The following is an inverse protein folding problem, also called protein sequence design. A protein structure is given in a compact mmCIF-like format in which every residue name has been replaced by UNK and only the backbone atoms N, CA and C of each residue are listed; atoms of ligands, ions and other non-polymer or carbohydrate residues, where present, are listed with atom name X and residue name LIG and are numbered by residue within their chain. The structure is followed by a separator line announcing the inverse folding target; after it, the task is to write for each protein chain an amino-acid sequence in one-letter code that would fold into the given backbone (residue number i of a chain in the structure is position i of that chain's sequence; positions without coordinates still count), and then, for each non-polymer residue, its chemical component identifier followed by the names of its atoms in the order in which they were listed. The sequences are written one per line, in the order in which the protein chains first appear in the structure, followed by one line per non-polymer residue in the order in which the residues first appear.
data_IF_027469075098
#
_entry.id   IF_027469075098
#
_cell.length_a   1.000
_cell.length_b   1.000
_cell.length_c   1.000
_cell.angle_alpha   90.00
_cell.angle_beta   90.00
_cell.angle_gamma   90.00
#
_symmetry.space_group_name_H-M   'P 1'
#
loop_
_entity.id
_entity.type
_entity.pdbx_description
1 polymer ?
#
# COMPACT_ATOMS: atom_id res chain seq x y z
N UNK A 1 -10.32 64.19 56.08
CA UNK A 1 -9.95 64.19 54.84
C UNK A 1 -8.98 62.59 54.85
N UNK A 2 -9.78 61.54 54.26
CA UNK A 2 -9.32 60.82 53.98
C UNK A 2 -9.56 60.14 52.43
N UNK A 3 -7.99 60.45 51.86
CA UNK A 3 -8.54 60.04 50.52
C UNK A 3 -8.20 58.61 50.20
N UNK A 4 -9.50 58.25 49.67
CA UNK A 4 -9.38 56.35 49.17
C UNK A 4 -9.01 56.51 47.70
N UNK A 5 -7.91 55.91 47.46
CA UNK A 5 -6.98 55.08 46.37
C UNK A 5 -7.78 54.06 45.64
N UNK A 6 -8.60 54.49 44.78
CA UNK A 6 -9.19 53.29 43.99
C UNK A 6 -8.35 52.49 43.11
N UNK A 7 -7.29 50.96 43.57
CA UNK A 7 -6.98 50.43 42.35
C UNK A 7 -7.16 50.26 41.67
N UNK A 8 -7.36 50.31 40.06
CA UNK A 8 -8.05 49.21 38.85
C UNK A 8 -7.62 48.49 38.43
N UNK A 9 -7.69 47.40 38.73
CA UNK A 9 -7.17 45.64 38.21
C UNK A 9 -7.34 45.71 36.80
N UNK A 10 -6.94 45.81 35.64
CA UNK A 10 -6.86 45.54 34.36
C UNK A 10 -6.70 43.32 34.15
N UNK A 11 -7.39 43.11 34.03
CA UNK A 11 -7.54 41.51 33.72
C UNK A 11 -7.71 41.54 31.85
N UNK A 12 -6.33 41.21 31.82
CA UNK A 12 -5.98 41.11 30.55
C UNK A 12 -6.02 39.66 30.56
N UNK A 13 -7.59 39.04 29.52
CA UNK A 13 -8.14 37.70 29.09
C UNK A 13 -6.94 37.58 27.60
N UNK A 14 -5.88 36.57 28.20
CA UNK A 14 -5.84 35.70 27.27
C UNK A 14 -6.40 34.71 25.92
N UNK A 15 -6.95 35.42 25.60
CA UNK A 15 -7.77 34.29 24.26
C UNK A 15 -7.09 33.69 23.41
N UNK A 16 -6.82 32.35 23.95
CA UNK A 16 -5.89 31.08 23.44
C UNK A 16 -7.16 30.85 22.30
N UNK A 17 -7.17 31.92 20.80
CA UNK A 17 -7.86 31.96 19.46
C UNK A 17 -7.34 30.47 18.81
N UNK A 18 -8.36 29.23 19.07
CA UNK A 18 -8.04 27.93 18.83
C UNK A 18 -8.27 28.48 16.95
N UNK A 19 -6.96 28.34 16.23
CA UNK A 19 -6.99 28.38 14.56
C UNK A 19 -7.89 27.32 14.61
N UNK A 20 -9.20 28.14 13.75
CA UNK A 20 -10.08 26.73 12.83
C UNK A 20 -8.97 26.43 11.95
N UNK A 21 -9.45 25.08 11.73
CA UNK A 21 -8.78 24.33 10.80
C UNK A 21 -8.81 25.09 9.17
N UNK A 22 -8.07 25.92 8.42
CA UNK A 22 -8.30 26.42 6.99
C UNK A 22 -8.55 25.30 5.76
N UNK A 23 -10.03 24.43 5.65
CA UNK A 23 -10.36 23.46 5.09
C UNK A 23 -10.14 22.10 5.66
N UNK A 24 -10.57 20.99 5.05
CA UNK A 24 -10.50 19.84 5.05
C UNK A 24 -10.72 18.81 4.26
N UNK A 25 -9.62 17.83 3.62
CA UNK A 25 -9.24 16.89 2.94
C UNK A 25 -9.76 15.74 3.03
N UNK A 26 -10.20 14.77 2.55
CA UNK A 26 -10.86 13.44 2.52
C UNK A 26 -9.64 12.77 1.55
N UNK A 27 -9.14 11.87 2.40
CA UNK A 27 -8.21 10.80 1.72
C UNK A 27 -8.93 9.24 1.64
N UNK A 28 -9.59 8.27 0.62
CA UNK A 28 -9.67 7.15 0.49
C UNK A 28 -8.40 6.23 0.25
N UNK A 29 -7.72 5.30 1.78
CA UNK A 29 -6.94 4.65 1.68
C UNK A 29 -7.63 3.44 2.22
N UNK A 30 -6.25 2.68 2.66
CA UNK A 30 -6.54 0.90 2.90
C UNK A 30 -6.06 0.83 4.94
N UNK A 31 -6.61 -0.21 5.57
CA UNK A 31 -6.70 -0.05 6.39
C UNK A 31 -5.39 -0.43 7.13
N UNK A 32 -4.45 -1.11 6.63
CA UNK A 32 -3.05 -0.78 7.14
C UNK A 32 -2.34 0.49 7.18
N UNK A 33 -2.98 1.08 6.08
CA UNK A 33 -2.27 2.77 5.93
C UNK A 33 -2.69 3.43 7.33
N UNK A 34 -3.63 3.45 7.83
CA UNK A 34 -4.54 4.14 8.90
C UNK A 34 -4.16 3.34 10.14
N UNK A 35 -3.86 2.07 10.17
CA UNK A 35 -3.77 1.43 11.64
C UNK A 35 -3.18 2.60 12.56
N UNK A 36 -2.69 2.22 13.88
CA UNK A 36 -2.36 2.86 14.34
C UNK A 36 -0.45 2.68 14.51
N UNK A 37 -0.04 1.44 13.86
CA UNK A 37 1.27 1.32 13.56
C UNK A 37 1.32 1.96 12.35
N UNK A 38 0.56 1.59 11.36
CA UNK A 38 0.88 2.06 10.10
C UNK A 38 1.50 3.63 9.62
N UNK A 39 1.32 4.46 8.65
CA UNK A 39 1.68 5.59 8.19
C UNK A 39 0.92 6.50 8.66
N UNK A 40 -0.49 6.16 8.10
CA UNK A 40 -1.62 6.92 8.33
C UNK A 40 -1.13 8.44 9.67
N UNK A 41 -0.78 7.90 10.65
CA UNK A 41 -1.11 8.86 12.58
C UNK A 41 0.22 10.04 11.98
N UNK A 42 1.28 9.38 11.54
CA UNK A 42 2.10 9.97 11.22
C UNK A 42 2.29 11.21 10.10
N UNK A 43 1.41 10.94 9.12
CA UNK A 43 0.96 11.43 7.62
C UNK A 43 0.02 12.35 8.24
N UNK A 44 -1.05 12.08 8.51
CA UNK A 44 -2.01 13.38 9.04
C UNK A 44 -1.32 14.09 10.00
N UNK A 45 -0.29 13.92 10.89
CA UNK A 45 0.30 15.21 11.58
C UNK A 45 1.14 15.63 11.07
N UNK A 46 1.96 15.56 10.20
CA UNK A 46 2.91 16.18 9.29
C UNK A 46 2.43 17.38 8.49
N UNK A 47 1.29 16.61 7.59
CA UNK A 47 0.21 17.57 6.54
C UNK A 47 -0.21 18.01 7.45
N UNK A 48 -1.23 18.04 8.24
CA UNK A 48 -1.68 18.81 9.15
C UNK A 48 -0.79 20.33 9.81
N UNK A 49 0.06 19.94 10.48
CA UNK A 49 1.24 20.93 10.65
C UNK A 49 1.82 21.40 9.54
N UNK A 50 1.78 21.03 8.32
CA UNK A 50 2.40 22.15 7.11
C UNK A 50 0.53 22.58 6.24
N UNK A 51 -0.26 22.37 7.00
CA UNK A 51 -1.09 23.21 6.00
C UNK A 51 -2.16 23.41 6.69
N UNK A 52 -1.97 23.75 7.93
CA UNK A 52 -3.45 24.13 8.82
C UNK A 52 -4.60 23.74 8.85
N UNK A 53 -4.68 22.37 8.14
CA UNK A 53 -6.08 22.08 7.49
C UNK A 53 -6.38 20.69 8.46
N UNK A 54 -7.28 19.81 8.24
CA UNK A 54 -8.01 18.62 8.70
C UNK A 54 -7.78 17.58 7.39
N UNK A 55 -7.02 16.83 8.01
CA UNK A 55 -6.76 15.33 7.02
C UNK A 55 -7.41 13.95 7.64
N UNK A 56 -8.89 14.26 6.91
CA UNK A 56 -9.52 12.55 6.87
C UNK A 56 -9.35 11.45 6.26
N UNK A 57 -8.99 10.60 7.10
CA UNK A 57 -8.44 9.26 6.49
C UNK A 57 -9.88 8.37 6.70
N UNK A 58 -10.14 7.78 4.93
CA UNK A 58 -11.47 6.98 5.03
C UNK A 58 -10.58 5.69 4.86
N UNK A 59 -10.78 4.60 5.71
CA UNK A 59 -10.02 3.00 5.22
C UNK A 59 -10.85 2.12 4.45
N UNK A 60 -10.91 1.66 3.61
CA UNK A 60 -11.46 0.27 2.92
C UNK A 60 -10.28 -1.03 3.22
N UNK A 61 -10.73 -2.57 3.16
CA UNK A 61 -9.83 -3.46 3.19
C UNK A 61 -8.29 -2.74 2.39
N UNK A 62 -8.34 -3.44 1.26
CA UNK A 62 -7.10 -2.51 0.35
C UNK A 62 -7.46 -2.17 -0.99
N UNK A 63 -6.47 -2.00 -1.94
CA UNK A 63 -6.24 -0.63 -2.96
C UNK A 63 -7.26 -0.93 -3.62
N UNK A 64 -7.30 -2.53 -3.71
CA UNK A 64 -8.74 -2.71 -5.37
C UNK A 64 -10.25 -2.41 -4.46
N UNK A 65 -10.46 -2.75 -3.47
CA UNK A 65 -10.91 -2.57 -2.47
C UNK A 65 -12.01 -0.86 -2.75
N UNK A 66 -10.41 -0.13 -2.80
CA UNK A 66 -10.77 1.61 -2.68
C UNK A 66 -11.23 1.94 -3.67
N UNK A 67 -10.63 1.51 -5.33
CA UNK A 67 -11.32 1.46 -6.48
C UNK A 67 -12.68 1.17 -6.76
N UNK A 68 -13.04 -0.36 -5.88
CA UNK A 68 -14.52 -0.25 -6.32
C UNK A 68 -15.47 0.63 -5.49
N UNK A 69 -14.87 0.61 -4.60
CA UNK A 69 -15.75 1.63 -3.59
C UNK A 69 -15.93 3.27 -4.32
N UNK A 70 -14.72 3.85 -4.90
CA UNK A 70 -14.97 4.85 -5.74
C UNK A 70 -15.64 4.81 -6.91
N UNK A 71 -15.69 3.77 -7.50
CA UNK A 71 -16.49 3.41 -8.68
C UNK A 71 -18.18 3.25 -8.49
N UNK A 72 -18.32 2.60 -7.27
CA UNK A 72 -19.71 2.37 -6.95
C UNK A 72 -20.02 3.81 -6.63
N UNK A 73 -19.43 4.64 -5.83
CA UNK A 73 -19.90 6.19 -5.27
C UNK A 73 -20.29 7.24 -6.53
N UNK A 74 -19.79 7.14 -7.54
CA UNK A 74 -19.30 8.11 -8.82
C UNK A 74 -19.13 8.87 -8.29
N UNK A 75 -19.90 10.38 -9.17
CA UNK A 75 -20.10 11.31 -8.63
C UNK A 75 -20.56 11.95 -7.44
N UNK A 76 -21.06 10.89 -6.76
CA UNK A 76 -21.12 11.22 -4.89
C UNK A 76 -20.10 11.05 -4.07
N UNK A 77 -19.03 10.52 -4.37
CA UNK A 77 -17.66 10.17 -3.56
C UNK A 77 -17.50 11.14 -3.15
N UNK A 78 -17.14 11.37 -1.83
CA UNK A 78 -16.36 12.40 -1.20
C UNK A 78 -14.86 12.31 -0.77
N UNK A 79 -14.20 11.69 -1.87
CA UNK A 79 -12.60 11.81 -1.61
C UNK A 79 -12.23 12.24 -2.52
N UNK A 80 -11.32 13.28 -1.54
CA UNK A 80 -10.64 14.23 -2.74
C UNK A 80 -9.48 13.85 -3.48
N UNK A 81 -8.63 12.90 -2.47
CA UNK A 81 -7.42 11.98 -2.86
C UNK A 81 -7.75 10.63 -2.66
N UNK A 82 -7.29 9.74 -3.75
CA UNK A 82 -7.20 8.41 -3.18
C UNK A 82 -5.58 7.53 -3.07
N UNK A 83 -5.02 7.10 -2.06
CA UNK A 83 -4.22 6.14 -1.85
C UNK A 83 -3.94 5.39 -1.66
N UNK A 84 -3.12 4.77 -2.42
CA UNK A 84 -2.83 3.07 -1.97
C UNK A 84 -3.72 2.50 -3.29
N UNK A 85 -3.65 2.69 -4.27
CA UNK A 85 -4.07 1.89 -5.53
C UNK A 85 -2.32 1.69 -5.96
N UNK A 86 -2.46 0.90 -7.19
CA UNK A 86 -1.27 0.28 -7.58
C UNK A 86 -0.88 0.59 -9.31
N UNK A 87 -0.03 0.73 -10.05
CA UNK A 87 0.05 0.59 -11.53
C UNK A 87 -0.27 -0.13 -11.98
N UNK A 88 -1.23 -1.55 -11.46
CA UNK A 88 -1.90 -3.03 -12.02
C UNK A 88 -3.46 -1.85 -12.33
N UNK A 89 -3.67 -1.14 -11.62
CA UNK A 89 -4.81 -0.52 -11.61
C UNK A 89 -5.24 1.05 -12.45
N UNK A 90 -4.21 1.36 -12.70
CA UNK A 90 -4.01 3.33 -13.42
C UNK A 90 -5.05 3.08 -14.65
N UNK A 91 -5.11 2.17 -15.13
CA UNK A 91 -5.63 2.18 -16.70
C UNK A 91 -7.15 1.79 -16.16
N UNK A 92 -7.55 0.74 -15.77
CA UNK A 92 -9.04 0.87 -15.36
C UNK A 92 -9.93 1.96 -14.16
N UNK A 93 -8.66 2.60 -13.53
CA UNK A 93 -8.95 3.50 -12.50
C UNK A 93 -9.35 5.04 -13.54
N UNK A 94 -8.25 5.29 -14.65
CA UNK A 94 -8.42 6.30 -15.66
C UNK A 94 -9.84 5.97 -16.44
N UNK A 95 -9.99 4.62 -16.91
CA UNK A 95 -11.19 4.99 -18.33
C UNK A 95 -12.69 5.25 -17.04
N UNK A 96 -12.48 5.18 -15.81
CA UNK A 96 -13.25 5.67 -14.79
C UNK A 96 -14.03 6.85 -15.28
N UNK A 97 -13.11 7.87 -15.46
CA UNK A 97 -13.24 9.30 -15.58
C UNK A 97 -13.24 10.21 -13.96
N UNK A 98 -12.90 9.22 -12.86
CA UNK A 98 -13.04 9.62 -11.56
C UNK A 98 -11.80 10.36 -11.10
N UNK A 99 -10.92 10.32 -11.87
CA UNK A 99 -9.60 10.90 -11.63
C UNK A 99 -9.05 12.29 -12.13
N UNK A 100 -8.31 13.16 -12.05
CA UNK A 100 -8.04 14.19 -12.43
C UNK A 100 -6.76 14.53 -12.30
N UNK A 101 -5.70 14.94 -13.45
CA UNK A 101 -4.27 15.32 -14.07
C UNK A 101 -4.10 16.09 -12.85
N UNK A 102 -2.51 15.55 -12.50
CA UNK A 102 -1.64 16.86 -11.67
C UNK A 102 -1.00 17.43 -12.44
N UNK A 103 -0.07 18.52 -12.26
CA UNK A 103 0.91 19.45 -12.94
C UNK A 103 1.85 19.26 -12.49
N UNK A 104 2.87 17.98 -11.92
CA UNK A 104 3.66 17.69 -11.06
C UNK A 104 4.85 17.08 -12.15
N UNK A 105 5.89 17.64 -11.29
CA UNK A 105 7.90 16.92 -12.46
C UNK A 105 7.80 15.60 -11.49
N UNK A 106 8.02 14.48 -11.79
CA UNK A 106 8.14 13.39 -11.43
C UNK A 106 9.47 12.56 -11.82
N UNK A 107 10.32 13.84 -12.31
CA UNK A 107 12.03 12.88 -13.00
C UNK A 107 12.55 12.79 -11.91
N UNK A 108 12.49 13.56 -10.68
CA UNK A 108 13.01 12.77 -9.45
C UNK A 108 12.60 11.99 -8.61
N UNK A 109 12.10 10.67 -9.07
CA UNK A 109 11.32 9.49 -8.32
C UNK A 109 12.52 8.71 -8.56
N UNK A 110 12.68 7.59 -7.53
CA UNK A 110 13.23 6.61 -7.16
C UNK A 110 12.81 5.46 -7.70
N UNK A 111 11.81 4.85 -8.32
CA UNK A 111 10.72 3.76 -8.95
C UNK A 111 11.81 3.03 -9.60
N UNK A 112 12.18 1.72 -9.73
CA UNK A 112 12.58 0.92 -10.25
C UNK A 112 11.69 0.88 -12.12
N UNK A 113 12.67 1.38 -12.56
CA UNK A 113 12.11 1.16 -14.08
C UNK A 113 11.48 2.77 -14.62
N UNK A 114 11.97 3.50 -13.37
CA UNK A 114 11.21 5.00 -14.02
C UNK A 114 10.02 4.91 -13.60
N UNK A 115 8.88 6.64 -13.76
CA UNK A 115 7.97 6.37 -13.55
C UNK A 115 6.88 7.45 -14.42
N UNK A 116 6.33 7.31 -15.45
CA UNK A 116 5.66 8.69 -16.22
C UNK A 116 4.18 8.56 -15.88
N UNK A 117 3.52 9.36 -15.48
CA UNK A 117 1.50 9.30 -15.53
C UNK A 117 1.45 10.75 -15.65
N UNK A 118 0.77 11.16 -16.37
CA UNK A 118 -0.18 12.61 -16.06
C UNK A 118 -1.25 12.62 -14.74
N UNK A 119 -1.74 11.43 -14.45
CA UNK A 119 -2.87 11.16 -12.84
C UNK A 119 -1.71 11.07 -11.58
N UNK A 120 -1.59 9.97 -12.01
CA UNK A 120 -1.14 9.11 -10.87
C UNK A 120 0.50 9.68 -10.23
N UNK A 121 0.50 9.16 -8.98
CA UNK A 121 1.93 9.93 -8.37
C UNK A 121 2.40 8.63 -7.04
N UNK A 122 3.49 7.89 -7.64
CA UNK A 122 3.69 6.65 -6.63
C UNK A 122 4.14 7.57 -5.42
N UNK A 123 3.77 6.79 -4.64
CA UNK A 123 4.65 6.95 -3.12
C UNK A 123 5.69 6.01 -2.38
N UNK A 124 5.05 4.90 -2.85
CA UNK A 124 6.27 3.53 -2.32
C UNK A 124 6.14 2.43 -3.66
N UNK A 125 7.31 1.51 -3.41
CA UNK A 125 7.21 0.38 -4.11
C UNK A 125 7.76 -0.69 -3.58
N UNK A 126 7.34 -1.80 -3.51
CA UNK A 126 8.64 -3.50 -3.25
C UNK A 126 7.67 -4.57 -4.14
N UNK A 127 8.96 -5.29 -4.50
CA UNK A 127 8.28 -6.24 -5.26
C UNK A 127 7.49 -7.74 -4.06
N UNK A 128 6.57 -8.62 -4.69
CA UNK A 128 5.84 -9.61 -3.81
C UNK A 128 6.83 -10.59 -3.21
N UNK A 129 6.59 -11.38 -1.78
CA UNK A 129 7.25 -12.61 -1.90
C UNK A 129 6.18 -13.34 -1.29
N UNK A 130 7.05 -14.67 -1.09
CA UNK A 130 6.01 -15.68 0.23
C UNK A 130 7.06 -14.96 1.18
N UNK A 131 6.31 -14.50 2.33
CA UNK A 131 7.05 -14.78 3.58
C UNK A 131 7.28 -16.03 4.96
N UNK A 132 8.10 -16.54 5.09
CA UNK A 132 7.46 -17.58 5.82
C UNK A 132 8.50 -17.45 7.11
N UNK A 133 8.13 -18.24 8.41
CA UNK A 133 8.78 -18.72 9.23
C UNK A 133 9.55 -19.55 9.54
N UNK A 134 11.00 -19.11 9.40
CA UNK A 134 12.35 -19.83 8.92
C UNK A 134 12.23 -21.03 10.64
N UNK A 135 11.46 -20.58 11.75
CA UNK A 135 11.36 -22.00 12.43
C UNK A 135 10.63 -23.21 12.48
N UNK A 136 9.32 -22.99 11.36
CA UNK A 136 8.41 -24.01 10.70
C UNK A 136 9.05 -24.50 9.45
N UNK A 137 9.30 -23.29 8.33
CA UNK A 137 9.73 -23.98 7.03
C UNK A 137 11.14 -23.77 6.89
N UNK A 138 12.17 -24.86 7.02
CA UNK A 138 13.46 -25.27 6.66
C UNK A 138 14.06 -25.16 5.44
N UNK A 139 13.07 -25.47 4.36
CA UNK A 139 13.56 -25.36 2.94
C UNK A 139 12.41 -24.73 2.42
N UNK A 140 12.28 -23.38 2.40
CA UNK A 140 11.49 -22.62 1.82
C UNK A 140 11.53 -22.48 0.06
N UNK A 141 10.66 -22.49 -0.49
CA UNK A 141 10.42 -22.69 -1.72
C UNK A 141 11.18 -21.60 -2.68
N UNK A 142 11.70 -22.29 -3.71
CA UNK A 142 13.03 -21.11 -4.50
C UNK A 142 12.16 -20.59 -5.93
N UNK A 143 10.90 -21.09 -6.00
CA UNK A 143 10.41 -20.98 -7.43
C UNK A 143 8.50 -21.45 -6.81
N UNK A 144 7.51 -20.85 -7.59
CA UNK A 144 6.41 -20.79 -7.32
C UNK A 144 5.60 -22.67 -7.65
N UNK A 145 7.10 -22.91 -8.65
CA UNK A 145 6.76 -24.33 -9.18
C UNK A 145 6.78 -25.48 -7.79
N UNK A 146 8.00 -24.70 -6.80
CA UNK A 146 8.58 -25.46 -5.38
C UNK A 146 7.85 -25.26 -4.35
N UNK A 147 6.80 -24.05 -4.67
CA UNK A 147 5.63 -23.56 -3.47
C UNK A 147 4.44 -24.47 -3.76
N UNK A 148 4.31 -24.72 -4.66
CA UNK A 148 2.90 -25.65 -5.44
C UNK A 148 3.47 -27.03 -5.09
N UNK A 149 4.65 -27.85 -5.15
CA UNK A 149 4.65 -28.71 -5.51
C UNK A 149 4.96 -29.06 -3.88
N UNK A 150 5.62 -28.64 -2.91
CA UNK A 150 6.12 -28.73 -1.78
C UNK A 150 4.92 -29.22 -0.40
N UNK A 151 5.43 -29.50 0.51
CA UNK A 151 4.15 -30.31 1.33
C UNK A 151 2.68 -29.30 1.32
N UNK A 152 1.84 -29.77 1.65
CA UNK A 152 0.56 -29.72 1.74
C UNK A 152 -0.27 -29.11 2.60
N UNK A 153 0.97 -30.10 4.18
CA UNK A 153 0.75 -29.53 5.28
C UNK A 153 1.35 -28.33 5.89
N UNK A 154 2.05 -27.76 5.12
CA UNK A 154 2.93 -26.44 5.41
C UNK A 154 1.82 -25.15 4.58
N UNK A 155 0.90 -24.23 5.21
CA UNK A 155 -0.20 -23.89 4.72
C UNK A 155 0.15 -21.90 4.34
N UNK A 156 -0.77 -21.42 3.45
CA UNK A 156 -0.11 -20.19 2.85
C UNK A 156 -1.46 -19.68 2.95
N UNK A 157 -1.42 -18.36 3.39
CA UNK A 157 -2.49 -17.04 3.53
C UNK A 157 -2.19 -16.51 1.96
N UNK A 158 -3.28 -16.11 1.58
CA UNK A 158 -3.09 -15.30 0.32
C UNK A 158 -4.27 -14.08 0.64
N UNK A 159 -4.23 -13.30 -0.28
CA UNK A 159 -5.60 -12.20 -0.40
C UNK A 159 -6.47 -11.79 -1.74
N UNK A 160 -7.65 -11.57 -1.74
CA UNK A 160 -8.54 -11.99 -2.53
C UNK A 160 -8.19 -10.81 -3.88
N UNK A 161 -7.73 -11.38 -5.56
CA UNK A 161 -7.46 -10.05 -6.29
C UNK A 161 -8.89 -9.25 -6.47
N UNK A 162 -10.08 -9.74 -6.33
CA UNK A 162 -11.00 -8.89 -6.05
C UNK A 162 -11.19 -7.62 -5.62
N UNK A 163 -10.73 -7.44 -4.06
CA UNK A 163 -10.10 -6.39 -2.92
C UNK A 163 -9.13 -5.75 -2.63
N UNK A 164 -7.84 -7.02 -3.04
CA UNK A 164 -6.16 -6.85 -2.72
C UNK A 164 -5.59 -6.33 -3.76
N UNK A 165 -4.81 -5.33 -3.57
CA UNK A 165 -3.73 -5.42 -4.49
C UNK A 165 -2.89 -6.09 -4.20
N UNK A 166 -2.19 -7.02 -3.12
CA UNK A 166 -1.46 -7.77 -3.26
C UNK A 166 -1.54 -9.46 -3.74
N UNK A 167 -3.60 -9.62 -3.55
CA UNK A 167 -4.10 -10.89 -3.92
C UNK A 167 -3.87 -10.29 -5.59
N UNK A 168 -4.13 -8.99 -6.00
CA UNK A 168 -4.24 -9.00 -7.43
C UNK A 168 -2.78 -9.23 -8.28
N UNK A 169 -1.95 -8.72 -7.53
CA UNK A 169 -0.23 -9.16 -7.46
C UNK A 169 0.27 -10.63 -7.65
N UNK A 170 -0.24 -11.44 -6.88
CA UNK A 170 -0.20 -12.05 -6.66
C UNK A 170 -0.51 -13.38 -8.15
N UNK A 171 -1.99 -12.97 -8.17
CA UNK A 171 -2.62 -13.66 -9.35
C UNK A 171 -1.84 -13.21 -10.80
N UNK A 172 -1.44 -11.74 -10.86
CA UNK A 172 -0.73 -11.50 -11.96
C UNK A 172 0.70 -12.22 -12.26
N UNK A 173 1.49 -12.46 -11.01
CA UNK A 173 2.52 -13.33 -11.27
C UNK A 173 2.46 -14.64 -11.22
N UNK A 174 1.41 -15.34 -11.11
CA UNK A 174 1.55 -16.63 -11.47
C UNK A 174 1.00 -16.81 -12.54
N UNK A 175 0.26 -15.15 -13.09
CA UNK A 175 0.03 -15.55 -14.39
C UNK A 175 0.80 -15.21 -15.76
N UNK A 176 2.16 -14.52 -15.12
CA UNK A 176 3.08 -14.25 -16.11
C UNK A 176 4.28 -15.29 -16.32
N UNK A 177 4.13 -16.30 -14.93
CA UNK A 177 5.01 -17.50 -14.86
C UNK A 177 4.44 -18.48 -15.89
N UNK A 178 3.19 -18.38 -15.63
CA UNK A 178 2.27 -19.89 -16.26
C UNK A 178 1.25 -19.45 -17.05
N UNK A 179 1.37 -18.49 -18.02
CA UNK A 179 0.51 -17.98 -18.88
C UNK A 179 -0.71 -19.00 -18.62
N UNK A 180 -1.13 -19.73 -20.34
CA UNK A 180 -2.26 -20.85 -19.96
C UNK A 180 -2.51 -21.62 -18.87
N UNK A 181 -1.73 -21.54 -18.61
CA UNK A 181 -1.59 -23.08 -17.27
C UNK A 181 -2.01 -22.18 -16.26
N UNK A 182 -2.11 -21.20 -15.95
CA UNK A 182 -2.32 -20.28 -14.15
C UNK A 182 -3.32 -21.42 -14.03
N UNK A 183 -4.52 -21.20 -14.22
CA UNK A 183 -5.65 -22.13 -14.09
C UNK A 183 -4.95 -23.60 -13.09
N UNK A 184 -4.82 -24.34 -14.26
CA UNK A 184 -3.86 -25.86 -13.58
C UNK A 184 -2.90 -25.52 -12.27
N UNK A 185 -1.68 -24.45 -12.21
CA UNK A 185 -0.95 -23.78 -11.38
C UNK A 185 -1.96 -23.57 -10.21
N UNK A 186 -3.05 -23.10 -10.01
CA UNK A 186 -4.02 -22.72 -9.21
C UNK A 186 -4.66 -23.23 -7.88
N UNK A 187 -5.47 -24.57 -9.10
CA UNK A 187 -5.68 -25.66 -8.97
C UNK A 187 -4.79 -26.37 -8.14
N UNK A 188 -3.48 -26.67 -8.59
CA UNK A 188 -2.49 -27.51 -7.57
C UNK A 188 -1.99 -26.88 -6.32
N UNK A 189 -1.47 -25.37 -6.04
CA UNK A 189 -1.80 -24.41 -5.05
C UNK A 189 -2.86 -24.06 -3.83
N UNK A 190 -4.05 -24.91 -4.40
CA UNK A 190 -5.39 -24.96 -3.40
C UNK A 190 -5.17 -25.73 -2.95
N UNK A 191 -4.44 -26.84 -2.28
CA UNK A 191 -4.33 -27.66 -1.07
C UNK A 191 -3.54 -26.54 -0.07
N UNK A 192 -2.53 -26.16 -0.44
CA UNK A 192 -1.78 -25.42 0.58
C UNK A 192 -2.41 -24.50 1.36
N UNK A 193 -3.26 -23.85 0.33
CA UNK A 193 -4.24 -22.31 1.11
C UNK A 193 -4.76 -22.35 1.96
N UNK A 194 -4.82 -21.48 3.13
CA UNK A 194 -5.27 -22.04 4.32
C UNK A 194 -6.86 -21.35 4.67
N UNK A 195 -6.66 -19.64 3.80
CA UNK A 195 -7.33 -19.27 3.46
C UNK A 195 -6.96 -17.84 2.31
N UNK A 196 -8.54 -17.09 1.93
CA UNK A 196 -8.48 -15.88 1.35
C UNK A 196 -8.48 -15.05 2.17
N UNK A 197 -7.60 -13.98 2.40
CA UNK A 197 -8.67 -12.79 3.12
C UNK A 197 -8.73 -11.82 2.11
N UNK A 198 -9.75 -10.58 2.61
CA UNK A 198 -10.33 -9.19 1.94
C UNK A 198 -9.28 -8.72 1.06
N UNK A 199 -7.62 -8.27 2.62
CA UNK A 199 -6.59 -7.97 2.76
C UNK A 199 -5.51 -8.11 2.71
N UNK A 200 -4.37 -7.28 3.00
CA UNK A 200 -2.87 -7.59 3.68
C UNK A 200 -2.90 -7.57 4.91
N UNK A 201 -3.62 -6.84 6.11
CA UNK A 201 -3.45 -6.96 7.39
C UNK A 201 -4.00 -8.14 7.87
N UNK A 202 -5.28 -8.69 8.01
CA UNK A 202 -5.53 -9.89 7.87
C UNK A 202 -5.01 -10.94 7.61
N UNK A 203 -4.50 -10.83 6.32
CA UNK A 203 -3.51 -11.90 6.43
C UNK A 203 -2.39 -12.46 6.89
N UNK A 204 -1.84 -11.31 6.90
CA UNK A 204 -0.17 -10.74 7.98
C UNK A 204 -0.51 -11.17 9.42
N UNK A 205 -1.63 -10.83 9.79
CA UNK A 205 -1.93 -11.06 10.94
C UNK A 205 -2.12 -12.42 11.90
N UNK A 206 -3.01 -13.45 10.72
CA UNK A 206 -3.24 -14.94 10.75
C UNK A 206 -1.62 -15.55 10.36
N UNK A 207 -0.82 -14.99 9.40
CA UNK A 207 0.54 -15.24 10.05
C UNK A 207 1.39 -14.76 11.09
N UNK A 208 1.27 -13.96 11.29
CA UNK A 208 2.34 -13.36 12.53
C UNK A 208 1.95 -14.51 13.95
N UNK A 209 0.40 -14.96 14.04
CA UNK A 209 -0.42 -15.46 15.10
C UNK A 209 0.08 -16.90 14.90
N UNK A 210 0.52 -17.19 13.95
CA UNK A 210 1.41 -18.88 13.68
C UNK A 210 0.44 -19.86 12.64
N UNK A 211 -0.76 -19.26 12.76
CA UNK A 211 -2.09 -19.95 11.77
C UNK A 211 -1.78 -20.70 10.59
N UNK A 212 -0.41 -19.85 9.84
CA UNK A 212 0.30 -20.21 8.94
C UNK A 212 1.62 -20.51 8.67
N UNK A 213 2.20 -21.12 7.93
CA UNK A 213 3.81 -21.13 7.63
C UNK A 213 4.09 -20.21 7.40
N UNK A 214 3.35 -19.76 6.06
CA UNK A 214 3.63 -18.45 4.93
C UNK A 214 2.52 -17.72 4.46
N UNK A 215 3.19 -16.28 4.25
CA UNK A 215 2.06 -15.49 3.28
C UNK A 215 2.47 -14.67 2.28
N UNK A 216 1.51 -14.39 1.52
CA UNK A 216 1.84 -13.39 0.69
C UNK A 216 2.35 -11.89 1.28
N UNK A 217 3.48 -11.54 0.67
CA UNK A 217 3.78 -9.93 1.50
C UNK A 217 4.71 -9.75 0.84
N UNK A 218 5.72 -9.09 1.06
CA UNK A 218 6.80 -8.28 0.13
C UNK A 218 8.36 -8.57 0.79
N UNK A 219 9.36 -8.30 -0.32
CA UNK A 219 10.48 -8.50 -0.22
C UNK A 219 10.87 -7.70 0.97
N UNK A 220 10.34 -6.77 1.51
CA UNK A 220 10.44 -5.69 2.70
C UNK A 220 9.89 -5.95 3.91
N UNK A 221 9.03 -6.83 4.02
CA UNK A 221 8.00 -7.72 5.23
C UNK A 221 9.27 -7.48 6.28
N UNK A 222 10.58 -8.74 6.14
CA UNK A 222 11.66 -9.05 6.59
C UNK A 222 12.03 -7.64 7.67
N UNK A 223 11.99 -6.92 7.22
CA UNK A 223 12.13 -5.71 7.82
C UNK A 223 11.90 -5.12 8.90
N UNK A 224 10.23 -5.19 9.30
CA UNK A 224 9.53 -5.04 10.09
C UNK A 224 10.13 -5.83 11.32
N UNK A 225 10.20 -7.10 11.09
CA UNK A 225 10.67 -7.69 12.37
C UNK A 225 12.13 -7.24 13.19
N UNK A 226 12.99 -7.26 11.87
CA UNK A 226 14.56 -7.14 12.15
C UNK A 226 14.27 -6.06 12.97
N UNK A 227 14.05 -4.79 12.84
CA UNK A 227 14.30 -3.50 13.03
C UNK A 227 13.31 -3.18 14.02
N UNK A 228 11.87 -3.27 14.40
CA UNK A 228 11.46 -3.25 15.37
C UNK A 228 10.58 -4.37 15.90
N UNK A 229 11.53 -5.65 16.11
CA UNK A 229 10.84 -6.92 16.92
C UNK A 229 12.43 -7.28 17.24
N UNK A 230 13.32 -7.01 16.81
CA UNK A 230 15.02 -7.60 16.89
C UNK A 230 15.06 -9.30 16.41
N UNK A 231 14.24 -9.10 15.42
CA UNK A 231 14.17 -10.68 14.95
C UNK A 231 14.09 -11.43 13.41
N UNK A 232 14.99 -12.19 13.72
CA UNK A 232 15.48 -13.26 11.97
C UNK A 232 14.52 -14.28 11.84
N UNK A 233 13.42 -14.00 12.25
CA UNK A 233 12.76 -15.72 12.46
C UNK A 233 12.00 -15.22 11.23
N UNK A 234 11.43 -14.35 10.48
CA UNK A 234 10.20 -13.98 9.43
C UNK A 234 11.53 -13.68 7.96
N UNK A 235 11.08 -14.21 7.06
CA UNK A 235 12.37 -14.16 5.83
C UNK A 235 11.04 -14.36 5.07
N UNK A 236 12.12 -13.56 3.47
CA UNK A 236 11.45 -13.37 2.44
C UNK A 236 11.70 -15.15 1.53
N UNK A 237 10.44 -15.55 0.87
CA UNK A 237 11.70 -16.79 0.22
C UNK A 237 12.21 -16.28 -1.20
N UNK A 238 13.21 -16.52 -1.77
CA UNK A 238 13.97 -16.08 -3.03
C UNK A 238 13.39 -17.16 -4.28
N UNK A 239 12.62 -16.22 -5.48
CA UNK A 239 12.19 -16.91 -6.58
C UNK A 239 12.66 -16.98 -7.62
N UNK A 240 13.42 -17.97 -8.44
CA UNK A 240 14.27 -18.02 -9.43
C UNK A 240 14.07 -17.26 -10.40
N UNK A 241 12.65 -17.57 -10.97
CA UNK A 241 12.00 -16.61 -11.83
C UNK A 241 11.37 -15.34 -11.82
N UNK A 242 11.46 -14.32 -10.56
CA UNK A 242 11.53 -13.27 -10.47
C UNK A 242 10.62 -13.05 -9.59
N UNK A 243 10.57 -11.40 -9.40
CA UNK A 243 9.23 -11.42 -8.02
C UNK A 243 8.55 -9.72 -9.15
N UNK A 244 7.25 -9.96 -8.73
CA UNK A 244 6.52 -9.16 -9.30
C UNK A 244 6.33 -7.65 -8.55
N UNK A 245 6.60 -6.70 -9.20
CA UNK A 245 6.96 -4.94 -8.49
C UNK A 245 5.64 -4.70 -8.25
N UNK A 246 5.21 -4.21 -7.21
CA UNK A 246 4.25 -3.41 -6.45
C UNK A 246 4.48 -1.83 -6.31
N UNK A 247 3.92 -0.87 -7.44
CA UNK A 247 4.65 0.46 -7.66
C UNK A 247 2.89 1.19 -6.66
N UNK A 248 2.72 1.66 -5.64
CA UNK A 248 1.60 2.01 -5.02
C UNK A 248 1.12 3.37 -5.50
N UNK A 249 0.17 3.86 -5.89
CA UNK A 249 -0.04 5.11 -6.89
C UNK A 249 -1.08 6.17 -5.78
N UNK A 250 -0.86 6.99 -5.31
CA UNK A 250 -1.94 8.27 -5.23
C UNK A 250 -2.60 9.16 -6.36
N UNK A 251 -4.07 9.71 -6.58
CA UNK A 251 -4.56 10.35 -7.38
C UNK A 251 -5.55 11.38 -6.76
N UNK A 252 -5.98 12.11 -7.00
CA UNK A 252 -6.56 13.53 -6.52
C UNK A 252 -7.72 13.26 -8.13
N UNK A 253 -9.35 12.99 -7.10
CA UNK A 253 -10.43 12.43 -7.68
C UNK A 253 -11.05 14.18 -8.53
N UNK A 254 -11.60 14.07 -9.86
CA UNK A 254 -12.04 14.98 -10.21
C UNK A 254 -13.07 16.08 -9.59
N UNK A 255 -13.75 15.58 -8.11
CA UNK A 255 -13.89 16.25 -7.07
C UNK A 255 -13.06 17.32 -6.35
N UNK A 256 -11.41 16.31 -6.00
CA UNK A 256 -10.53 16.97 -5.27
C UNK A 256 -9.99 17.76 -6.11
N UNK A 257 -10.09 17.87 -7.88
CA UNK A 257 -9.43 19.51 -7.89
C UNK A 257 -9.92 20.39 -7.88
N UNK A 258 -11.04 20.53 -7.14
CA UNK A 258 -11.99 22.11 -6.62
C UNK A 258 -11.31 22.29 -5.21
N UNK A 259 -10.58 21.32 -4.61
CA UNK A 259 -10.03 21.48 -3.18
C UNK A 259 -8.26 21.33 -3.50
N UNK A 260 -7.84 22.96 -3.40
CA UNK A 260 -6.59 22.97 -3.37
C UNK A 260 -5.86 22.43 -2.06
N UNK A 261 -6.03 21.88 -1.70
CA UNK A 261 -5.42 21.05 -0.32
C UNK A 261 -4.62 19.46 -0.95
N UNK A 262 -5.92 19.26 -2.06
CA UNK A 262 -5.37 17.59 -2.69
C UNK A 262 -4.02 18.10 -3.21
N UNK A 263 -3.82 19.12 -4.24
CA UNK A 263 -2.62 18.65 -4.87
C UNK A 263 -1.67 19.22 -3.61
N UNK A 264 -1.56 19.79 -2.48
CA UNK A 264 -0.48 20.08 -1.30
C UNK A 264 -0.43 18.78 -0.78
N UNK A 265 -1.50 17.92 -1.03
CA UNK A 265 -1.09 17.06 -0.16
C UNK A 265 -0.47 15.76 -1.65
N UNK A 266 -0.47 15.68 -2.30
CA UNK A 266 0.15 15.18 -3.75
C UNK A 266 1.85 15.77 -4.03
N UNK A 267 1.54 17.08 -3.65
CA UNK A 267 3.00 17.31 -3.63
C UNK A 267 4.13 16.97 -2.49
N UNK A 268 3.17 17.32 -1.18
CA UNK A 268 3.81 16.56 0.07
C UNK A 268 4.05 14.72 -0.21
N UNK A 269 3.64 13.85 -0.61
CA UNK A 269 3.48 12.60 -0.63
C UNK A 269 5.24 12.18 -1.29
N UNK A 270 5.58 13.38 -2.26
CA UNK A 270 6.93 13.05 -2.70
C UNK A 270 8.59 13.80 -1.90
N UNK A 271 7.78 14.36 -1.15
CA UNK A 271 8.73 15.03 0.29
C UNK A 271 9.37 14.27 0.86
N UNK A 272 10.13 14.85 1.39
CA UNK A 272 11.05 14.05 2.52
C UNK A 272 10.57 14.03 3.51
N UNK A 273 9.63 14.90 3.71
CA UNK A 273 9.02 14.63 5.03
C UNK A 273 8.08 13.53 5.11
N UNK A 274 7.06 13.62 3.86
CA UNK A 274 6.39 12.20 3.87
C UNK A 274 7.16 11.16 3.66
N UNK A 275 8.29 10.97 2.77
CA UNK A 275 9.16 10.01 2.18
C UNK A 275 10.10 8.83 3.53
N UNK A 276 10.37 9.96 4.59
CA UNK A 276 10.74 9.46 5.78
C UNK A 276 10.01 8.32 6.39
N UNK A 277 8.64 8.85 6.19
CA UNK A 277 7.62 7.67 7.27
C UNK A 277 7.70 6.24 6.76
N UNK A 278 7.74 6.44 5.40
CA UNK A 278 7.37 4.99 4.56
C UNK A 278 7.99 3.92 5.15
N UNK A 279 9.56 4.41 4.91
CA UNK A 279 10.10 2.64 5.18
C UNK A 279 10.32 2.43 6.65
N UNK A 280 9.77 3.20 7.72
CA UNK A 280 9.74 3.05 9.21
C UNK A 280 8.57 2.44 9.61
N UNK A 281 7.53 2.59 8.70
CA UNK A 281 5.63 2.56 9.30
C UNK A 281 5.14 1.59 8.08
N UNK A 282 5.16 1.59 6.93
CA UNK A 282 4.52 1.39 5.85
C UNK A 282 5.95 0.10 5.13
N UNK A 283 6.87 -0.13 5.83
CA UNK A 283 8.06 -1.04 5.80
C UNK A 283 8.40 -1.19 3.88
N UNK A 284 8.10 -0.31 2.98
CA UNK A 284 8.39 -0.32 1.64
C UNK A 284 9.41 0.91 1.40
N UNK A 285 9.94 0.15 -0.02
CA UNK A 285 10.73 1.25 -0.42
C UNK A 285 10.34 2.76 -0.99
N UNK A 286 10.90 3.70 -0.27
CA UNK A 286 10.46 5.55 -0.41
C UNK A 286 10.36 5.22 -2.30
N UNK A 287 9.48 5.91 -2.73
CA UNK A 287 9.41 6.75 -4.03
C UNK A 287 9.96 7.40 -4.32
N UNK A 288 10.27 8.60 -3.48
CA UNK A 288 11.39 10.17 -3.74
C UNK A 288 12.87 9.38 -2.73
N UNK A 289 13.45 10.40 -2.53
CA UNK A 289 14.08 11.04 -1.68
C UNK A 289 14.02 11.51 -0.32
N UNK A 290 14.85 10.74 0.30
CA UNK A 290 14.43 10.68 1.79
C UNK A 290 15.57 11.72 2.45
N UNK A 291 15.24 12.40 3.46
CA UNK A 291 16.73 13.14 4.16
C UNK A 291 17.64 12.76 4.31
N UNK A 292 17.64 11.46 5.34
CA UNK A 292 18.99 10.20 5.36
C UNK A 292 19.12 8.77 4.73
N UNK A 293 19.94 8.71 4.33
CA UNK A 293 19.97 7.17 4.08
C UNK A 293 18.60 5.91 4.98
N UNK A 294 18.03 4.97 4.03
CA UNK A 294 17.48 3.86 4.37
C UNK A 294 18.51 3.23 5.56
N UNK A 295 17.17 2.47 6.56
CA UNK A 295 18.27 1.77 7.81
C UNK A 295 19.35 0.33 6.71
N UNK A 296 20.44 0.26 7.15
CA UNK A 296 20.89 -0.75 6.69
C UNK A 296 20.45 -1.95 6.63
N UNK A 297 19.69 -2.84 7.20
CA UNK A 297 18.43 -3.81 7.16
C UNK A 297 18.13 -3.85 5.63
N UNK A 298 17.16 -2.73 5.23
CA UNK A 298 16.97 -2.43 3.73
C UNK A 298 17.97 -2.90 2.69
N UNK A 299 19.34 -2.87 2.86
CA UNK A 299 20.34 -3.23 2.01
C UNK A 299 20.74 -4.74 1.66
N UNK A 300 20.22 -5.41 3.13
CA UNK A 300 20.17 -6.55 3.22
C UNK A 300 19.17 -7.56 2.62
N UNK A 301 17.97 -7.09 2.59
CA UNK A 301 16.67 -7.83 1.97
C UNK A 301 16.91 -8.09 0.83
N UNK A 302 15.70 -9.28 0.52
CA UNK A 302 16.49 -10.06 -0.78
C UNK A 302 15.75 -9.14 -2.05
N UNK A 303 16.47 -9.24 -2.70
CA UNK A 303 16.49 -8.38 -4.36
C UNK A 303 16.56 -9.18 -5.42
N UNK A 304 15.32 -8.79 -5.98
CA UNK A 304 14.77 -10.48 -7.41
C UNK A 304 16.15 -9.99 -8.46
N UNK A 305 16.30 -11.26 -8.69
CA UNK A 305 17.07 -10.97 -9.89
C UNK A 305 16.67 -10.66 -11.25
N UNK A 306 15.12 -10.65 -11.08
CA UNK A 306 14.50 -10.35 -12.10
C UNK A 306 13.01 -9.47 -11.71
N UNK A 307 12.75 -8.57 -12.18
CA UNK A 307 11.31 -7.96 -12.66
C UNK A 307 10.49 -8.31 -13.28
N UNK A 308 9.16 -8.50 -12.57
CA UNK A 308 8.55 -8.98 -13.14
C UNK A 308 7.02 -7.78 -13.03
N UNK A 309 6.71 -7.86 -14.65
CA UNK A 309 4.91 -6.54 -14.23
C UNK A 309 4.41 -6.52 -15.69
N UNK A 310 3.27 -6.67 -15.80
CA UNK A 310 2.60 -6.35 -16.56
C UNK A 310 2.20 -4.72 -17.04
N UNK A 311 2.17 -4.26 -18.89
CA UNK A 311 1.88 -2.63 -18.18
C UNK A 311 -0.19 -3.12 -17.59
N UNK A 312 -0.47 -1.71 -17.20
CA UNK A 312 -1.78 -1.36 -17.01
C UNK A 312 -2.91 -1.70 -17.81
N UNK A 313 -2.46 -1.50 -18.84
CA UNK A 313 -3.42 -1.61 -20.12
C UNK A 313 -3.78 -3.12 -20.40
N UNK A 314 -2.50 -3.96 -20.35
CA UNK A 314 -2.92 -5.25 -20.28
C UNK A 314 -3.62 -6.03 -19.19
N UNK A 315 -3.19 -5.69 -17.77
CA UNK A 315 -4.11 -6.18 -16.72
C UNK A 315 -5.48 -5.50 -17.19
N UNK A 316 -5.56 -4.29 -17.33
CA UNK A 316 -7.33 -3.50 -17.66
C UNK A 316 -7.82 -4.68 -18.78
N UNK A 317 -7.41 -5.23 -19.73
CA UNK A 317 -7.50 -5.46 -20.96
C UNK A 317 -8.23 -7.07 -20.24
N UNK A 318 -7.41 -8.18 -19.70
CA UNK A 318 -7.84 -9.13 -18.94
C UNK A 318 -7.99 -9.43 -17.72
N UNK A 319 -8.10 -8.65 -16.65
CA UNK A 319 -7.78 -8.78 -15.33
C UNK A 319 -9.09 -9.69 -14.74
N UNK A 320 -10.60 -9.52 -15.66
CA UNK A 320 -11.69 -9.81 -15.41
C UNK A 320 -11.45 -11.40 -15.86
N UNK A 321 -11.19 -11.49 -16.45
CA UNK A 321 -11.15 -13.06 -17.17
C UNK A 321 -10.20 -14.05 -16.61
N UNK A 322 -8.67 -13.48 -16.29
CA UNK A 322 -7.78 -13.75 -14.92
C UNK A 322 -8.35 -14.14 -13.42
N UNK A 323 -9.28 -13.39 -13.60
CA UNK A 323 -10.47 -13.51 -11.82
C UNK A 323 -10.96 -14.81 -12.20
N UNK A 324 -11.71 -14.67 -13.11
CA UNK A 324 -12.66 -15.65 -13.29
C UNK A 324 -12.03 -16.85 -13.23
N UNK A 325 -10.71 -17.31 -14.40
CA UNK A 325 -9.64 -18.58 -14.46
C UNK A 325 -9.53 -18.74 -12.70
N UNK A 326 -9.07 -17.79 -12.21
CA UNK A 326 -8.59 -17.90 -10.28
C UNK A 326 -9.76 -18.91 -9.67
N UNK A 327 -10.94 -17.52 -9.82
CA UNK A 327 -12.33 -18.57 -9.24
C UNK A 327 -12.66 -19.53 -9.65
N UNK A 328 -12.42 -20.29 -10.84
CA UNK A 328 -12.89 -21.89 -11.28
C UNK A 328 -11.60 -22.55 -10.37
N UNK A 329 -10.90 -22.25 -10.79
CA UNK A 329 -9.37 -23.64 -9.93
C UNK A 329 -9.63 -23.02 -8.91
N UNK A 330 -10.12 -22.56 -7.77
CA UNK A 330 -10.14 -22.62 -6.32
C UNK A 330 -11.54 -22.70 -6.02
N UNK A 331 -12.83 -22.79 -6.71
CA UNK A 331 -13.66 -23.04 -6.52
C UNK A 331 -14.74 -21.96 -5.74
N UNK A 332 -14.56 -20.49 -5.69
CA UNK A 332 -14.76 -20.20 -5.04
C UNK A 332 -16.13 -19.03 -6.03
#
# INVERSE_FOLDING_TARGET
MRSILTATLSILALTCGLAAAEGKLTVYTYESFTAEWGPGPKVEAAFEKECACDLEFVAVADGVAILNRLKLEGASSKADVVLGLDTNLTADAKATGLFAPHAMDLGGLSVPGGYVDDVFVPFDYAHFAVIYDSEKVKNPPKSLAELIAGDPSQKIVIQDPRTSTPGLGLLLWVKQVYGDKAGEAWGKLKPKILTVTPGWSEAYGLFTKGEAEMVLSYTTSPAYHRIAESSERYKAAEFAEGHYLQIEVAAKTVKGAENPLADKFLAFMISPAFQDIIPQTNWMFPAAKTTAPLNPVFDELVKPAKTLMYSSEEVAANRAAWIAEWQAALGQ
#
